data_IF_829115709586
#
_entry.id   IF_829115709586
#
_cell.length_a   1.000
_cell.length_b   1.000
_cell.length_c   1.000
_cell.angle_alpha   90.00
_cell.angle_beta   90.00
_cell.angle_gamma   90.00
#
_symmetry.space_group_name_H-M   'P 1'
#
loop_
_entity.id
_entity.type
_entity.pdbx_description
1 polymer ?
#
# COMPACT_ATOMS: atom_id res chain seq x y z
N UNK A 1 12.26 -6.52 -30.75
CA UNK A 1 11.40 -5.43 -30.08
C UNK A 1 10.32 -6.39 -28.88
N UNK A 2 10.68 -6.70 -27.61
CA UNK A 2 9.89 -7.19 -26.80
C UNK A 2 8.69 -6.67 -26.22
N UNK A 3 7.98 -6.63 -26.58
CA UNK A 3 6.47 -5.78 -26.24
C UNK A 3 6.92 -5.66 -24.79
N UNK A 4 7.02 -4.17 -24.54
CA UNK A 4 6.64 -3.36 -23.15
C UNK A 4 5.40 -4.36 -22.12
N UNK A 5 5.75 -5.40 -21.65
CA UNK A 5 4.88 -5.81 -20.45
C UNK A 5 3.90 -4.45 -19.60
N UNK A 6 2.73 -4.38 -20.45
CA UNK A 6 1.39 -3.46 -20.05
C UNK A 6 1.43 -3.92 -18.64
N UNK A 7 1.68 -3.36 -17.37
CA UNK A 7 1.10 -3.43 -15.39
C UNK A 7 -0.02 -3.05 -15.58
N UNK A 8 -0.87 -2.94 -15.74
CA UNK A 8 -2.05 -2.28 -15.22
C UNK A 8 -1.73 -1.87 -14.03
N UNK A 9 -2.69 -0.43 -13.88
CA UNK A 9 -2.32 0.17 -12.29
C UNK A 9 -3.33 1.20 -12.25
N UNK A 10 -3.58 1.95 -10.99
CA UNK A 10 -3.87 3.58 -10.72
C UNK A 10 -2.57 4.41 -10.62
N UNK A 11 -2.93 5.77 -11.14
CA UNK A 11 -1.32 6.69 -10.91
C UNK A 11 -2.25 7.46 -10.64
N UNK A 12 -1.10 8.33 -9.79
CA UNK A 12 -0.88 9.58 -9.55
C UNK A 12 0.12 10.07 -9.40
N UNK A 13 0.84 9.74 -10.60
CA UNK A 13 2.50 10.12 -10.82
C UNK A 13 2.76 11.89 -11.81
N UNK A 14 2.94 12.47 -11.20
CA UNK A 14 3.42 14.34 -11.75
C UNK A 14 2.11 14.90 -10.78
N UNK A 15 1.60 14.05 -9.53
CA UNK A 15 -0.08 15.01 -9.19
C UNK A 15 1.17 15.51 -7.63
N UNK A 16 2.07 15.56 -7.20
CA UNK A 16 2.69 16.39 -6.57
C UNK A 16 4.41 16.36 -6.63
N UNK A 17 4.67 17.49 -6.15
CA UNK A 17 5.62 17.96 -6.07
C UNK A 17 7.49 17.03 -5.40
N UNK A 18 7.91 16.47 -6.14
CA UNK A 18 8.87 15.51 -5.13
C UNK A 18 10.19 16.33 -4.86
N UNK A 19 10.01 17.58 -4.33
CA UNK A 19 11.01 18.27 -3.33
C UNK A 19 10.01 19.16 -2.37
N UNK A 20 8.71 19.52 -2.57
CA UNK A 20 7.79 20.03 -1.65
C UNK A 20 6.68 19.10 -1.17
N UNK A 21 6.40 18.04 -1.80
CA UNK A 21 5.23 17.55 -1.47
C UNK A 21 3.94 18.36 -2.01
N UNK A 22 3.93 19.54 -2.89
CA UNK A 22 3.14 20.78 -3.33
C UNK A 22 2.04 19.72 -4.59
N UNK A 23 0.80 19.97 -4.26
CA UNK A 23 -0.19 19.29 -5.19
C UNK A 23 0.08 20.26 -6.83
N UNK A 24 0.65 19.71 -7.89
CA UNK A 24 0.44 20.14 -9.11
C UNK A 24 -0.65 19.56 -9.64
N UNK A 25 -1.41 18.51 -9.82
CA UNK A 25 -2.53 18.14 -10.88
C UNK A 25 -3.93 18.05 -9.75
N UNK A 26 -5.02 18.82 -10.13
CA UNK A 26 -6.18 18.38 -9.18
C UNK A 26 -7.37 17.35 -9.27
N UNK A 27 -6.81 16.34 -10.33
CA UNK A 27 -7.57 15.07 -10.81
C UNK A 27 -7.54 14.58 -9.66
N UNK A 28 -8.44 13.54 -9.39
CA UNK A 28 -8.43 12.49 -8.58
C UNK A 28 -7.41 11.65 -8.67
N UNK A 29 -7.19 10.17 -9.85
CA UNK A 29 -6.54 9.77 -10.09
C UNK A 29 -6.44 8.94 -11.59
N UNK A 30 -5.40 8.56 -12.10
CA UNK A 30 -5.46 8.18 -13.44
C UNK A 30 -5.24 6.74 -13.31
N UNK A 31 -5.84 6.00 -14.36
CA UNK A 31 -5.79 4.52 -14.76
C UNK A 31 -4.79 3.95 -16.06
N UNK A 32 -4.07 3.41 -16.39
CA UNK A 32 -3.44 2.36 -17.30
C UNK A 32 -3.45 1.18 -17.47
N UNK A 33 -3.86 0.55 -18.37
CA UNK A 33 -4.79 1.20 -19.72
C UNK A 33 -6.18 1.78 -19.54
N UNK A 34 -6.48 2.76 -20.03
CA UNK A 34 -7.40 3.77 -19.83
C UNK A 34 -8.85 3.04 -19.35
N UNK A 35 -9.02 1.91 -19.73
CA UNK A 35 -10.48 1.36 -19.58
C UNK A 35 -10.27 0.26 -18.32
N UNK A 36 -8.99 0.18 -17.44
CA UNK A 36 -8.90 -0.76 -16.32
C UNK A 36 -10.17 -0.18 -15.57
N UNK A 37 -10.68 0.60 -15.25
CA UNK A 37 -11.79 0.18 -14.26
C UNK A 37 -13.19 0.01 -14.82
N UNK A 38 -13.58 -0.10 -16.28
CA UNK A 38 -14.75 -0.72 -17.00
C UNK A 38 -13.84 -2.76 -16.63
N UNK A 39 -12.62 -2.64 -16.88
CA UNK A 39 -12.56 -4.14 -16.50
C UNK A 39 -12.47 -4.77 -15.36
N UNK A 40 -12.04 -4.17 -14.47
CA UNK A 40 -11.96 -4.52 -13.05
C UNK A 40 -13.68 -4.64 -12.06
N UNK A 41 -14.26 -3.70 -12.76
CA UNK A 41 -16.17 -4.12 -12.20
C UNK A 41 -16.01 -5.08 -12.74
N UNK A 42 -15.85 -6.02 -13.86
CA UNK A 42 -16.26 -7.35 -14.24
C UNK A 42 -15.76 -8.46 -13.39
N UNK A 43 -14.97 -8.36 -12.78
CA UNK A 43 -14.10 -9.19 -11.70
C UNK A 43 -14.82 -9.40 -10.24
N UNK A 44 -14.86 -11.07 -9.67
CA UNK A 44 -15.45 -11.04 -8.76
C UNK A 44 -14.45 -10.28 -7.88
N UNK A 45 -12.93 -10.44 -7.87
CA UNK A 45 -12.00 -9.89 -7.27
C UNK A 45 -10.76 -9.72 -7.57
N UNK A 46 -9.64 -8.39 -7.28
CA UNK A 46 -8.73 -8.54 -7.74
C UNK A 46 -7.58 -8.03 -6.71
N UNK A 47 -6.25 -7.65 -6.71
CA UNK A 47 -5.22 -7.30 -5.55
C UNK A 47 -4.85 -6.10 -5.86
N UNK A 48 -4.55 -4.59 -5.63
CA UNK A 48 -3.80 -3.72 -5.46
C UNK A 48 -2.91 -3.77 -5.09
N UNK A 49 -1.82 -3.39 -5.71
CA UNK A 49 -0.16 -3.18 -4.81
C UNK A 49 -0.13 -2.19 -4.85
N UNK A 50 0.10 -1.53 -3.24
CA UNK A 50 1.07 0.23 -3.12
C UNK A 50 2.78 -0.48 -3.09
N UNK A 51 3.17 0.28 -3.62
CA UNK A 51 4.74 0.34 -3.28
C UNK A 51 5.44 1.57 -2.33
N UNK A 52 6.76 1.12 -1.95
CA UNK A 52 7.05 1.73 -0.85
C UNK A 52 7.78 2.96 -1.59
N UNK A 53 8.81 4.05 -0.91
CA UNK A 53 9.65 4.74 -1.44
C UNK A 53 10.20 4.87 -2.37
N UNK A 54 10.96 5.52 -2.92
CA UNK A 54 12.53 5.62 -4.09
C UNK A 54 11.93 4.41 -5.25
N UNK A 55 10.70 4.14 -5.40
CA UNK A 55 10.31 3.54 -6.77
C UNK A 55 9.56 4.79 -7.39
N UNK A 56 10.33 4.54 -8.77
CA UNK A 56 9.65 4.97 -10.15
C UNK A 56 8.63 4.71 -11.03
N UNK A 57 8.56 5.08 -12.35
CA UNK A 57 7.30 4.26 -12.69
C UNK A 57 7.88 2.94 -13.43
N UNK A 58 8.83 2.78 -13.41
CA UNK A 58 9.27 1.03 -13.84
C UNK A 58 9.67 0.72 -12.65
N UNK A 59 10.36 0.68 -10.98
CA UNK A 59 10.09 0.34 -10.08
C UNK A 59 8.89 -0.57 -9.97
N UNK A 60 7.92 0.74 -9.80
CA UNK A 60 6.42 0.40 -9.35
C UNK A 60 5.93 -0.72 -10.10
N UNK A 61 5.77 -0.78 -11.51
CA UNK A 61 5.68 -2.00 -12.36
C UNK A 61 5.94 -3.42 -12.13
N UNK A 62 7.69 -3.32 -11.83
CA UNK A 62 8.53 -4.38 -11.52
C UNK A 62 7.94 -4.86 -10.28
N UNK A 63 7.49 -3.68 -9.18
CA UNK A 63 6.94 -4.59 -7.33
C UNK A 63 5.54 -5.40 -8.30
N UNK A 64 4.64 -4.92 -8.65
CA UNK A 64 3.39 -5.70 -9.62
C UNK A 64 3.87 -6.62 -9.41
N UNK A 65 4.62 -6.96 -10.63
CA UNK A 65 4.99 -8.50 -11.39
C UNK A 65 5.94 -9.03 -10.22
N UNK A 66 6.31 -9.05 -9.41
CA UNK A 66 6.98 -9.29 -8.56
C UNK A 66 5.35 -10.01 -7.52
N UNK A 67 4.78 -9.61 -7.17
CA UNK A 67 3.78 -9.83 -6.14
C UNK A 67 2.89 -10.59 -7.33
N UNK A 68 2.26 -10.52 -8.58
CA UNK A 68 0.99 -11.51 -9.40
C UNK A 68 2.06 -12.62 -9.55
N UNK A 69 3.73 -13.02 -9.94
CA UNK A 69 4.91 -14.03 -9.51
C UNK A 69 4.45 -14.98 -8.57
N UNK A 70 4.49 -14.32 -7.05
CA UNK A 70 4.35 -14.82 -5.91
C UNK A 70 3.14 -15.30 -5.76
N UNK A 71 1.95 -14.34 -6.16
CA UNK A 71 0.47 -14.73 -5.68
C UNK A 71 0.19 -16.26 -6.96
N UNK A 72 0.71 -16.09 -8.08
CA UNK A 72 -0.03 -17.35 -8.83
C UNK A 72 1.11 -18.37 -8.18
N UNK A 73 2.37 -18.35 -7.85
CA UNK A 73 2.76 -19.35 -6.86
C UNK A 73 2.46 -20.35 -5.81
N UNK A 74 1.06 -19.15 -5.14
CA UNK A 74 0.61 -19.51 -3.90
C UNK A 74 -1.19 -19.92 -4.44
N UNK A 75 -1.13 -20.45 -5.55
CA UNK A 75 -2.44 -20.49 -6.06
C UNK A 75 -3.67 -19.19 -6.59
N UNK A 76 -2.94 -18.16 -5.99
CA UNK A 76 -3.98 -17.16 -6.52
C UNK A 76 -4.13 -16.74 -8.14
N UNK A 77 -5.27 -17.12 -8.51
CA UNK A 77 -5.64 -16.51 -9.89
C UNK A 77 -6.02 -15.19 -9.84
N UNK A 78 -6.19 -14.48 -9.00
CA UNK A 78 -7.26 -13.08 -9.60
C UNK A 78 -5.82 -11.93 -9.89
N UNK A 79 -6.69 -11.08 -10.42
CA UNK A 79 -6.09 -10.16 -11.54
C UNK A 79 -5.05 -9.38 -10.29
N UNK A 80 -3.76 -8.57 -10.62
CA UNK A 80 -2.54 -7.86 -9.39
C UNK A 80 -2.54 -6.99 -10.44
N UNK A 81 -2.82 -5.20 -9.81
CA UNK A 81 -2.73 -4.26 -10.48
C UNK A 81 -1.65 -3.31 -9.41
N UNK A 82 -1.16 -2.46 -9.87
CA UNK A 82 -0.24 -1.45 -9.00
C UNK A 82 -0.92 0.00 -8.70
N UNK A 83 -0.63 0.52 -7.44
CA UNK A 83 -0.93 1.98 -7.48
C UNK A 83 0.68 2.74 -7.90
N UNK A 84 0.87 3.38 -8.22
CA UNK A 84 2.01 4.34 -8.73
C UNK A 84 1.97 5.84 -8.25
N UNK A 85 2.38 5.98 -7.65
CA UNK A 85 2.74 7.19 -7.12
C UNK A 85 3.93 8.18 -6.64
N UNK A 86 4.40 9.20 -6.42
CA UNK A 86 5.74 10.03 -6.51
C UNK A 86 6.16 9.53 -5.24
N UNK A 87 6.82 8.21 -5.21
CA UNK A 87 7.25 7.91 -3.56
C UNK A 87 8.87 8.18 -4.19
N UNK A 88 9.52 8.39 -5.23
CA UNK A 88 10.92 9.05 -5.48
C UNK A 88 11.32 10.04 -5.81
N UNK A 89 11.11 10.55 -4.12
CA UNK A 89 11.07 11.92 -4.33
C UNK A 89 12.92 12.43 -4.34
N UNK A 90 13.03 13.74 -4.59
CA UNK A 90 14.50 14.06 -4.90
C UNK A 90 15.03 14.18 -3.50
N UNK A 91 16.49 13.44 -3.51
CA UNK A 91 17.41 13.41 -1.92
C UNK A 91 16.90 12.07 -1.33
N UNK A 92 15.60 11.28 -2.18
CA UNK A 92 15.57 10.20 -0.89
C UNK A 92 16.33 9.09 -1.53
N UNK A 93 17.40 8.76 -2.21
CA UNK A 93 18.37 7.81 -2.46
C UNK A 93 19.12 7.81 -0.98
N UNK A 94 19.40 9.53 -0.29
CA UNK A 94 20.03 9.63 1.17
C UNK A 94 19.21 8.66 2.24
N UNK A 95 19.55 8.05 2.88
CA UNK A 95 18.81 7.34 3.78
C UNK A 95 19.09 8.14 5.30
N UNK A 96 19.66 9.24 5.47
CA UNK A 96 19.84 9.85 6.25
C UNK A 96 18.93 11.72 5.96
N UNK A 97 18.53 11.45 4.39
CA UNK A 97 17.98 12.83 4.38
C UNK A 97 16.35 12.94 4.78
N UNK A 98 16.07 13.43 6.25
CA UNK A 98 15.11 13.66 6.87
C UNK A 98 13.71 14.37 6.10
N UNK A 99 14.52 15.45 5.06
CA UNK A 99 13.51 16.25 4.80
C UNK A 99 12.54 16.06 3.33
N UNK A 100 13.11 14.73 2.66
CA UNK A 100 12.69 14.04 1.96
C UNK A 100 12.18 12.77 2.34
N UNK A 101 12.67 12.01 3.76
CA UNK A 101 11.92 11.27 4.01
C UNK A 101 10.26 12.08 4.48
N UNK A 102 10.14 13.24 5.00
CA UNK A 102 8.93 13.60 5.25
C UNK A 102 8.38 14.09 3.90
N UNK A 103 8.89 14.55 3.29
CA UNK A 103 8.30 15.03 1.56
C UNK A 103 7.23 13.23 1.09
N UNK A 104 8.21 12.41 0.63
CA UNK A 104 7.50 11.12 0.61
C UNK A 104 6.42 10.91 1.66
N UNK A 105 6.14 10.88 3.15
CA UNK A 105 5.73 10.37 3.69
C UNK A 105 3.73 11.73 3.43
N UNK A 106 4.57 13.30 3.36
CA UNK A 106 3.45 13.79 2.72
C UNK A 106 2.31 13.62 1.59
N UNK A 107 3.24 12.68 0.52
CA UNK A 107 2.74 12.13 -0.49
C UNK A 107 2.08 11.17 -0.35
N UNK A 108 2.62 9.92 0.42
CA UNK A 108 2.29 9.25 0.83
C UNK A 108 0.78 9.17 1.75
N UNK A 109 0.32 10.07 2.59
CA UNK A 109 -0.60 10.62 3.13
C UNK A 109 -1.78 10.81 2.18
N UNK A 110 -1.27 12.37 1.43
CA UNK A 110 -2.29 12.60 0.25
C UNK A 110 -2.63 11.34 -0.75
N UNK A 111 -2.35 10.49 -1.05
CA UNK A 111 -2.18 9.62 -1.90
C UNK A 111 -3.36 8.61 -0.89
N UNK A 112 -3.42 8.65 0.28
CA UNK A 112 -4.40 7.62 0.72
C UNK A 112 -5.95 7.79 0.34
N UNK A 113 -6.48 9.21 -0.40
CA UNK A 113 -7.36 9.91 -0.70
C UNK A 113 -7.61 9.62 -2.32
N UNK A 114 -6.52 9.50 -3.12
CA UNK A 114 -6.76 8.86 -4.24
C UNK A 114 -7.06 7.67 -4.28
N UNK A 115 -6.61 6.77 -3.63
CA UNK A 115 -6.81 5.38 -3.69
C UNK A 115 -8.06 5.02 -2.93
N UNK A 116 -8.57 5.71 -1.91
CA UNK A 116 -9.96 5.58 -1.46
C UNK A 116 -10.76 6.19 -2.61
N UNK A 117 -10.82 6.89 -3.39
CA UNK A 117 -11.59 7.34 -4.99
C UNK A 117 -11.67 6.29 -5.74
N UNK A 118 -10.54 5.41 -5.88
CA UNK A 118 -10.51 4.60 -6.76
C UNK A 118 -11.34 3.37 -6.11
N UNK A 119 -11.23 3.11 -4.71
CA UNK A 119 -11.56 1.75 -4.21
C UNK A 119 -13.65 2.21 -3.85
N UNK A 120 -13.61 3.50 -3.70
CA UNK A 120 -15.40 3.79 -4.08
C UNK A 120 -15.76 4.25 -5.43
N UNK A 121 -15.18 4.24 -6.70
CA UNK A 121 -15.44 4.35 -7.91
C UNK A 121 -15.71 2.78 -8.17
N UNK A 122 -15.09 1.69 -7.76
CA UNK A 122 -15.06 0.39 -8.44
C UNK A 122 -16.47 0.02 -7.06
N UNK A 123 -16.81 0.61 -6.20
CA UNK A 123 -17.71 -0.01 -5.06
C UNK A 123 -19.24 0.33 -5.91
N UNK A 124 -19.04 1.12 -6.16
CA UNK A 124 -20.24 2.20 -6.68
C UNK A 124 -20.38 1.55 -7.94
N UNK A 125 -19.81 1.05 -8.74
CA UNK A 125 -20.03 0.50 -9.79
C UNK A 125 -20.64 -1.20 -9.75
N UNK A 126 -19.46 -1.63 -9.02
CA UNK A 126 -19.88 -3.02 -8.68
C UNK A 126 -19.80 -3.39 -7.09
N UNK A 127 -21.01 -3.70 -6.07
CA UNK A 127 -20.71 -3.73 -5.02
C UNK A 127 -20.04 -5.35 -3.99
N UNK A 128 -20.22 -6.06 -5.43
CA UNK A 128 -19.44 -7.70 -4.74
C UNK A 128 -18.35 -7.78 -5.78
N UNK A 129 -17.37 -6.92 -6.51
CA UNK A 129 -16.18 -6.85 -6.57
C UNK A 129 -15.29 -6.83 -5.67
N UNK A 130 -14.46 -7.76 -4.77
CA UNK A 130 -13.83 -8.17 -3.45
C UNK A 130 -12.34 -7.20 -4.14
N UNK A 131 -11.76 -6.41 -3.19
CA UNK A 131 -10.91 -5.52 -3.34
C UNK A 131 -9.64 -5.86 -1.94
N UNK A 132 -8.62 -6.22 -2.83
CA UNK A 132 -7.46 -6.72 -1.30
C UNK A 132 -6.35 -5.80 -1.85
N UNK A 133 -5.46 -5.41 -0.89
CA UNK A 133 -5.23 -4.24 -1.00
C UNK A 133 -3.90 -4.63 -0.31
N UNK A 134 -2.62 -4.88 -1.34
CA UNK A 134 -1.12 -4.94 0.02
C UNK A 134 -0.75 -3.44 -0.14
N UNK A 135 -0.15 -3.20 1.13
CA UNK A 135 1.24 -2.37 1.43
C UNK A 135 2.43 -2.72 1.40
N UNK A 136 3.68 -1.98 0.85
CA UNK A 136 5.27 -2.18 1.42
C UNK A 136 5.52 -1.18 1.66
N UNK A 137 6.06 -1.25 3.16
CA UNK A 137 6.70 -0.40 3.38
C UNK A 137 6.28 1.25 3.62
N UNK A 138 6.75 2.50 3.16
CA UNK A 138 5.68 3.64 2.65
C UNK A 138 4.56 3.10 2.48
N UNK A 139 4.33 2.33 1.42
CA UNK A 139 2.79 2.56 0.76
C UNK A 139 2.03 1.65 1.90
N UNK A 140 2.42 1.43 3.10
CA UNK A 140 1.18 1.34 4.14
C UNK A 140 0.52 2.31 4.72
N UNK A 141 1.62 3.58 4.38
CA UNK A 141 0.90 5.13 4.97
C UNK A 141 -0.67 5.43 4.28
N UNK A 142 -0.19 4.83 2.62
CA UNK A 142 -1.40 5.34 1.62
C UNK A 142 -2.33 4.09 1.82
N UNK A 143 -2.26 3.35 2.12
CA UNK A 143 -3.38 2.08 2.83
C UNK A 143 -4.04 2.72 3.90
N UNK A 144 -3.24 2.98 4.47
CA UNK A 144 -4.03 2.90 5.85
C UNK A 144 -4.89 4.49 5.82
N UNK A 145 -4.30 5.32 5.04
CA UNK A 145 -4.58 6.47 4.95
C UNK A 145 -6.55 6.38 4.25
N UNK A 146 -6.35 5.70 2.99
CA UNK A 146 -7.12 5.63 1.80
C UNK A 146 -8.45 4.57 2.61
N UNK A 147 -8.16 3.86 3.84
CA UNK A 147 -9.05 3.23 4.97
C UNK A 147 -9.86 4.40 5.93
N UNK A 148 -9.06 5.22 6.08
CA UNK A 148 -9.62 6.37 7.30
C UNK A 148 -10.70 7.19 5.82
N UNK A 149 -10.20 7.38 4.73
CA UNK A 149 -10.69 8.46 3.84
C UNK A 149 -12.52 7.40 3.60
N UNK A 150 -12.33 6.21 3.53
CA UNK A 150 -13.63 5.38 2.98
C UNK A 150 -14.60 5.28 4.27
N UNK A 151 -13.91 5.13 5.31
CA UNK A 151 -15.03 5.35 6.57
C UNK A 151 -15.44 6.56 6.44
N UNK A 152 -14.55 7.95 6.44
CA UNK A 152 -15.60 9.47 6.43
C UNK A 152 -16.62 8.72 5.01
N UNK A 153 -15.94 8.52 4.14
CA UNK A 153 -17.20 7.85 2.94
C UNK A 153 -18.31 7.37 2.99
N UNK A 154 -18.39 6.92 4.24
CA UNK A 154 -19.28 5.70 4.61
C UNK A 154 -19.33 4.54 3.68
N UNK A 155 -18.07 4.43 2.87
CA UNK A 155 -18.21 3.01 1.96
C UNK A 155 -17.59 1.43 3.53
N UNK A 156 -18.71 1.24 3.97
CA UNK A 156 -18.77 -0.04 4.74
C UNK A 156 -18.23 -1.13 3.88
N UNK A 157 -17.05 -2.08 4.79
CA UNK A 157 -16.86 -3.31 4.02
C UNK A 157 -16.68 -2.82 2.86
N UNK A 158 -15.59 -2.06 2.39
CA UNK A 158 -15.46 -1.83 0.77
C UNK A 158 -14.23 -2.31 0.22
N UNK A 159 -13.21 -2.68 0.95
CA UNK A 159 -11.65 -3.01 1.02
C UNK A 159 -12.40 -5.13 1.62
N UNK A 160 -12.02 -6.09 0.66
CA UNK A 160 -12.31 -7.25 1.57
C UNK A 160 -11.06 -7.50 2.03
N UNK A 161 -9.48 -7.52 2.32
CA UNK A 161 -8.88 -7.46 2.93
C UNK A 161 -7.26 -6.77 2.72
N UNK A 162 -6.81 -6.27 3.72
CA UNK A 162 -5.41 -5.70 3.91
C UNK A 162 -4.32 -6.35 4.15
N UNK A 163 -3.12 -6.58 3.66
CA UNK A 163 -2.21 -6.93 3.71
C UNK A 163 -0.57 -5.88 3.72
N UNK A 164 0.07 -5.73 4.88
CA UNK A 164 0.91 -4.62 5.14
C UNK A 164 2.40 -5.26 5.22
N UNK A 165 3.08 -5.26 4.55
CA UNK A 165 4.64 -5.79 4.72
C UNK A 165 5.60 -4.89 5.36
N UNK A 166 6.58 -4.77 5.95
CA UNK A 166 7.39 -4.43 6.22
C UNK A 166 7.28 -2.67 6.64
N UNK A 167 5.32 -2.52 7.08
CA UNK A 167 4.92 -1.34 7.15
C UNK A 167 5.21 -0.23 8.24
N UNK A 168 5.95 0.66 7.65
CA UNK A 168 6.89 1.94 7.99
C UNK A 168 6.05 2.70 8.55
N UNK A 169 4.32 2.48 8.83
CA UNK A 169 3.71 3.53 9.57
C UNK A 169 4.03 3.20 11.36
N UNK A 170 3.76 4.04 11.95
CA UNK A 170 3.86 3.87 13.65
C UNK A 170 2.45 3.50 13.94
N UNK A 171 2.98 1.71 14.37
CA UNK A 171 1.51 1.40 15.66
C UNK A 171 0.80 2.23 16.35
N UNK A 172 1.27 2.96 16.94
CA UNK A 172 1.20 4.25 17.47
C UNK A 172 -0.05 5.00 17.29
N UNK A 173 0.13 5.15 16.06
CA UNK A 173 -1.00 5.63 15.43
C UNK A 173 -1.61 4.67 15.14
N UNK A 174 -1.57 3.80 14.05
CA UNK A 174 -2.70 2.47 13.94
C UNK A 174 -4.09 2.20 15.02
N UNK A 175 -2.77 2.16 16.37
CA UNK A 175 -3.91 1.82 17.92
C UNK A 175 -4.46 2.93 18.37
N UNK A 176 -4.66 4.25 17.63
CA UNK A 176 -5.78 4.93 17.74
C UNK A 176 -7.29 4.74 17.06
N UNK A 177 -7.89 5.13 18.32
CA UNK A 177 -8.89 4.75 18.68
C UNK A 177 -10.29 4.83 17.43
N UNK A 178 -9.75 6.12 16.77
CA UNK A 178 -10.44 6.41 15.55
C UNK A 178 -9.57 5.62 13.96
N UNK A 179 -8.41 4.99 14.29
CA UNK A 179 -7.83 4.77 13.13
C UNK A 179 -8.66 3.09 12.90
N UNK A 180 -8.62 2.50 14.23
CA UNK A 180 -9.24 1.18 14.59
C UNK A 180 -10.47 1.03 13.91
N UNK A 181 -11.69 1.98 14.48
CA UNK A 181 -12.82 2.15 14.27
C UNK A 181 -12.69 1.87 12.41
N UNK A 182 -11.77 2.90 12.16
CA UNK A 182 -11.88 3.00 10.69
C UNK A 182 -11.56 1.76 9.46
N UNK A 183 -10.51 1.19 10.69
CA UNK A 183 -10.16 -0.21 9.84
C UNK A 183 -12.02 -1.16 10.12
N UNK A 184 -12.10 -1.13 11.05
CA UNK A 184 -13.14 -2.24 11.53
C UNK A 184 -14.65 -1.69 10.33
N UNK A 185 -14.39 -0.55 10.38
CA UNK A 185 -15.92 -0.07 9.51
C UNK A 185 -15.41 -0.55 7.82
N UNK A 186 -14.21 -0.60 7.88
CA UNK A 186 -13.88 -0.42 5.41
C UNK A 186 -13.68 -1.87 5.46
N UNK A 187 -12.88 -2.59 6.44
CA UNK A 187 -12.11 -3.90 6.25
C UNK A 187 -13.19 -5.21 6.47
N UNK A 188 -13.65 -5.76 5.48
CA UNK A 188 -14.58 -6.82 5.52
C UNK A 188 -13.76 -7.74 6.38
N UNK A 189 -12.64 -8.15 6.40
CA UNK A 189 -12.03 -9.71 6.75
C UNK A 189 -10.87 -9.18 8.02
N UNK A 190 -9.90 -8.87 7.37
CA UNK A 190 -8.75 -8.62 8.08
C UNK A 190 -7.97 -7.98 7.88
N UNK A 191 -7.33 -7.15 8.37
CA UNK A 191 -5.58 -6.65 8.10
C UNK A 191 -4.67 -7.24 8.74
N UNK A 192 -3.76 -7.69 7.67
CA UNK A 192 -2.63 -8.77 8.44
C UNK A 192 -1.35 -7.81 7.86
N UNK A 193 -0.31 -7.95 9.09
CA UNK A 193 0.99 -7.19 8.99
C UNK A 193 1.73 -7.98 9.30
N UNK A 194 2.83 -8.48 7.94
CA UNK A 194 3.63 -8.94 8.26
C UNK A 194 4.76 -8.44 8.64
N UNK A 195 5.41 -8.51 9.56
CA UNK A 195 6.57 -7.60 10.28
C UNK A 195 7.84 -8.36 10.71
N UNK A 196 9.04 -7.92 10.45
CA UNK A 196 10.14 -8.39 11.11
C UNK A 196 11.04 -7.88 12.23
N UNK A 197 11.62 -8.30 13.12
CA UNK A 197 12.15 -7.68 14.58
C UNK A 197 13.67 -7.10 13.95
N UNK A 198 13.69 -7.53 12.98
CA UNK A 198 15.39 -7.67 12.90
C UNK A 198 15.50 -6.76 11.04
N UNK A 199 14.86 -6.03 10.81
CA UNK A 199 14.44 -5.45 9.50
C UNK A 199 15.70 -4.09 9.44
N UNK A 200 16.30 -4.08 8.87
CA UNK A 200 17.51 -3.12 8.95
C UNK A 200 17.29 -1.69 8.48
N UNK A 201 16.21 -1.72 7.76
CA UNK A 201 15.54 -0.77 7.01
C UNK A 201 14.78 0.01 8.13
N UNK A 202 13.97 -0.24 8.53
CA UNK A 202 13.32 -0.33 9.80
C UNK A 202 13.75 0.76 10.89
N UNK A 203 14.80 -0.39 11.14
CA UNK A 203 15.94 -0.04 12.39
C UNK A 203 16.30 1.32 12.10
N UNK A 204 16.84 1.36 11.05
CA UNK A 204 17.56 2.90 10.44
C UNK A 204 16.82 4.13 10.49
N UNK A 205 15.49 3.45 10.51
CA UNK A 205 14.41 4.34 10.39
C UNK A 205 13.82 4.86 12.13
N UNK A 206 13.95 3.82 12.50
CA UNK A 206 13.47 3.57 13.88
C UNK A 206 14.81 4.94 14.64
N UNK A 207 16.19 4.48 14.65
CA UNK A 207 17.19 4.72 15.26
C UNK A 207 17.22 6.35 14.78
N UNK A 208 16.65 6.93 13.54
CA UNK A 208 17.10 8.41 13.23
C UNK A 208 15.96 8.86 13.70
N UNK A 209 15.24 8.13 14.70
CA UNK A 209 14.05 9.12 14.93
C UNK A 209 12.46 9.13 14.37
N UNK A 210 12.52 9.01 13.23
CA UNK A 210 11.36 9.37 11.87
C UNK A 210 10.19 8.66 11.96
N UNK A 211 10.30 7.41 13.15
CA UNK A 211 9.17 6.35 13.36
C UNK A 211 9.91 5.70 14.24
N UNK A 212 8.98 6.49 16.17
CA UNK A 212 9.56 5.78 17.08
C UNK A 212 9.13 4.07 17.04
N UNK A 213 8.04 3.67 16.86
CA UNK A 213 7.46 2.16 16.83
C UNK A 213 7.09 2.17 15.40
N UNK A 214 7.75 1.61 14.29
CA UNK A 214 6.73 1.38 12.82
C UNK A 214 6.33 -0.08 12.91
N UNK A 215 5.32 -0.55 12.97
CA UNK A 215 4.82 -1.52 12.51
C UNK A 215 4.86 -2.57 12.13
N UNK A 216 5.90 -2.33 11.03
CA UNK A 216 6.82 -3.86 9.98
C UNK A 216 7.91 -3.79 11.29
N UNK A 217 8.22 -3.38 11.86
CA UNK A 217 9.63 -3.98 12.89
C UNK A 217 9.31 -4.18 14.33
N UNK A 218 7.62 -3.76 14.80
CA UNK A 218 7.11 -4.13 16.19
C UNK A 218 6.07 -4.88 16.04
N UNK A 219 5.48 -4.73 15.35
CA UNK A 219 4.33 -5.74 15.35
C UNK A 219 2.81 -4.29 15.52
N UNK A 220 1.85 -4.62 15.08
CA UNK A 220 0.73 -3.40 15.24
C UNK A 220 0.88 -3.39 17.26
N UNK A 221 0.90 -4.60 17.77
CA UNK A 221 0.35 -5.28 18.79
C UNK A 221 -0.82 -4.70 20.01
N UNK A 222 -1.57 -4.85 18.32
CA UNK A 222 -3.37 -4.40 18.48
C UNK A 222 -4.12 -5.91 18.92
N UNK A 223 -4.71 -5.77 20.24
CA UNK A 223 -5.93 -6.78 20.07
C UNK A 223 -7.52 -6.61 19.43
N UNK A 224 -7.12 -6.42 18.33
CA UNK A 224 -8.71 -6.31 17.76
C UNK A 224 -8.64 -7.17 16.44
N UNK A 225 -9.78 -7.86 16.52
CA UNK A 225 -10.66 -8.71 15.48
C UNK A 225 -10.18 -8.91 14.35
N UNK A 226 -10.16 -7.66 13.42
CA UNK A 226 -9.82 -6.98 12.27
C UNK A 226 -8.50 -7.40 11.90
N UNK A 227 -7.32 -7.24 13.46
CA UNK A 227 -6.07 -7.13 12.96
C UNK A 227 -5.29 -8.52 13.28
N UNK A 228 -4.41 -8.50 12.56
CA UNK A 228 -3.38 -9.96 12.71
C UNK A 228 -2.22 -9.30 12.62
N UNK A 229 -1.18 -9.63 13.33
CA UNK A 229 0.14 -9.67 12.90
C UNK A 229 1.15 -10.89 12.66
N UNK A 230 1.71 -11.21 11.76
CA UNK A 230 2.45 -12.42 11.83
C UNK A 230 4.13 -12.07 11.63
N UNK A 231 4.52 -12.93 12.44
CA UNK A 231 6.08 -12.52 12.16
C UNK A 231 6.54 -13.36 11.00
N UNK A 232 7.57 -12.55 10.31
CA UNK A 232 8.26 -13.26 9.15
C UNK A 232 9.83 -12.86 9.52
N UNK A 233 10.37 -14.20 8.61
CA UNK A 233 12.13 -13.84 8.53
C UNK A 233 12.61 -14.31 6.79
N UNK A 234 12.43 -12.47 6.38
CA UNK A 234 12.60 -12.35 4.87
C UNK A 234 14.43 -12.50 4.91
N UNK A 235 15.08 -11.90 3.52
CA UNK A 235 16.11 -12.09 4.05
C UNK A 235 16.54 -10.52 4.00
N UNK A 236 15.65 -9.84 3.51
CA UNK A 236 15.75 -7.95 3.70
C UNK A 236 14.73 -7.18 3.80
N UNK A 237 14.18 -6.29 3.39
CA UNK A 237 13.30 -5.22 3.56
C UNK A 237 12.49 -4.99 2.32
N UNK A 238 13.33 -5.58 1.30
CA UNK A 238 12.75 -5.80 -0.12
C UNK A 238 10.92 -6.20 -0.03
N UNK A 239 10.45 -6.12 -0.81
CA UNK A 239 8.85 -6.60 -0.81
C UNK A 239 9.39 -7.90 -1.45
N UNK A 240 9.81 -8.48 -2.26
CA UNK A 240 9.98 -9.99 -2.82
C UNK A 240 10.60 -11.01 -1.72
N UNK A 241 11.47 -9.76 -0.91
CA UNK A 241 12.31 -10.85 0.25
C UNK A 241 10.82 -11.34 1.25
N UNK A 242 9.99 -10.40 1.82
CA UNK A 242 8.73 -10.24 2.71
C UNK A 242 8.01 -11.12 1.75
N UNK A 243 7.21 -11.34 0.19
CA UNK A 243 6.54 -12.27 -0.47
C UNK A 243 7.22 -13.37 -0.57
N UNK A 244 8.55 -13.93 -0.27
CA UNK A 244 8.88 -14.88 -0.62
C UNK A 244 8.57 -16.39 0.69
N UNK A 245 8.81 -15.23 1.50
CA UNK A 245 8.09 -15.66 2.86
C UNK A 245 6.80 -15.95 3.38
N UNK A 246 6.39 -15.83 2.76
CA UNK A 246 4.57 -15.40 2.81
C UNK A 246 4.14 -16.48 2.84
N UNK A 247 3.26 -17.53 4.29
CA UNK A 247 2.94 -18.48 3.66
C UNK A 247 2.05 -19.35 3.40
N UNK A 248 1.07 -18.16 3.08
CA UNK A 248 -0.73 -18.54 1.80
C UNK A 248 -1.01 -16.70 1.73
N UNK A 249 -1.89 -16.95 0.94
CA UNK A 249 -3.17 -15.52 0.45
C UNK A 249 -3.93 -16.51 0.44
N UNK A 250 -5.39 -16.21 1.13
CA UNK A 250 -6.39 -16.62 0.63
C UNK A 250 -7.44 -15.83 0.12
#
# INVERSE_FOLDING_TARGET
>A
MEGALIVPRITTRGYYDRRTAERLKQREYGVYPANLLGDLVKLDEFVVVVHGMRNDSRGAASKVLIVADTLENLNYAGKVIGFSYDSDVIGGHQRSNLGALQVAREIAIMNGLHLARFVQDINMANPNTRIRIMGHSLGSEVVVHAIRHLSRFKNRNSVEAVYLFAASIGREYLNQSQVLESLQYTIRTTLTNYYFTNDEELQIGHSNGHNPYPAGLYGIGCKHDVIRDVRVHPLNHRFSSYAAVMPSFP
#
